data_IF_142766237222
#
_entry.id   IF_142766237222
#
_cell.length_a   1.000
_cell.length_b   1.000
_cell.length_c   1.000
_cell.angle_alpha   90.00
_cell.angle_beta   90.00
_cell.angle_gamma   90.00
#
_symmetry.space_group_name_H-M   'P 1'
#
loop_
_entity.id
_entity.type
_entity.pdbx_description
1 polymer ?
#
# COMPACT_ATOMS: atom_id res chain seq x y z
N UNK A 1 30.76 19.96 38.49
CA UNK A 1 29.90 19.21 37.89
C UNK A 1 28.57 20.62 37.47
N UNK A 2 28.96 20.78 35.49
CA UNK A 2 27.07 21.20 35.54
C UNK A 2 26.36 20.47 35.86
N UNK A 3 24.82 21.65 36.70
CA UNK A 3 23.20 20.82 36.18
C UNK A 3 23.01 20.44 34.95
N UNK A 4 22.78 19.63 34.85
CA UNK A 4 22.16 19.17 33.56
C UNK A 4 21.25 20.27 33.48
N UNK A 5 21.04 20.86 32.33
CA UNK A 5 19.80 21.65 31.99
C UNK A 5 18.52 20.81 31.84
N UNK A 6 17.45 20.93 32.49
CA UNK A 6 16.07 20.09 31.51
C UNK A 6 15.83 20.75 30.76
N UNK A 7 15.46 20.37 30.05
CA UNK A 7 14.69 21.20 28.93
C UNK A 7 13.38 20.51 28.38
N UNK A 8 12.29 21.43 28.47
CA UNK A 8 11.32 20.82 27.86
C UNK A 8 10.77 20.52 26.79
N UNK A 9 10.22 20.10 25.93
CA UNK A 9 9.73 19.97 24.73
C UNK A 9 8.62 19.29 24.17
N UNK A 10 7.56 19.75 23.49
CA UNK A 10 6.69 19.32 23.36
C UNK A 10 6.85 19.29 21.56
N UNK A 11 5.73 18.53 21.20
CA UNK A 11 5.22 17.90 19.63
C UNK A 11 3.94 18.09 19.21
N UNK A 12 3.40 18.47 18.31
CA UNK A 12 2.45 18.49 17.74
C UNK A 12 2.32 18.05 16.25
N UNK A 13 1.13 17.34 15.64
CA UNK A 13 0.98 17.02 14.31
C UNK A 13 0.48 18.62 13.48
N UNK A 14 0.70 18.75 12.77
CA UNK A 14 0.27 19.85 11.36
C UNK A 14 -0.04 18.82 10.35
N UNK A 15 -1.71 19.09 10.50
CA UNK A 15 -2.29 18.36 9.04
C UNK A 15 -2.29 18.85 7.70
N UNK A 16 -2.36 20.65 7.83
CA UNK A 16 -1.85 20.64 6.63
C UNK A 16 -0.78 20.61 5.57
N UNK A 17 0.43 20.57 6.66
CA UNK A 17 1.87 20.44 5.96
C UNK A 17 2.18 18.97 5.90
N UNK A 18 1.73 18.22 7.08
CA UNK A 18 1.88 16.62 7.28
C UNK A 18 3.14 16.51 7.70
N UNK A 19 4.14 17.81 9.13
CA UNK A 19 5.15 17.23 9.59
C UNK A 19 4.77 17.35 11.10
N UNK A 20 5.52 17.01 11.80
CA UNK A 20 5.33 16.82 13.06
C UNK A 20 6.28 18.35 13.11
N UNK A 21 5.65 19.04 14.41
CA UNK A 21 6.22 20.59 14.52
C UNK A 21 6.71 20.22 16.61
N UNK A 22 8.12 20.53 16.23
CA UNK A 22 8.62 20.00 17.88
C UNK A 22 8.53 22.00 17.99
N UNK A 23 8.33 22.52 19.39
CA UNK A 23 8.48 23.76 20.24
C UNK A 23 9.15 22.95 21.57
N UNK A 24 10.17 23.88 21.59
CA UNK A 24 10.79 24.00 23.01
C UNK A 24 10.93 25.17 24.51
N UNK A 25 10.92 25.20 25.74
CA UNK A 25 10.38 26.21 26.64
C UNK A 25 11.81 27.52 25.87
N UNK A 26 13.26 27.03 25.61
CA UNK A 26 13.92 27.62 25.07
C UNK A 26 14.02 27.84 23.44
N UNK A 27 14.93 28.60 23.34
CA UNK A 27 15.30 28.85 21.86
C UNK A 27 15.87 27.62 21.03
N UNK A 28 15.59 26.96 19.69
CA UNK A 28 15.62 26.39 18.78
C UNK A 28 17.43 25.39 18.89
N UNK A 29 18.01 26.55 18.87
CA UNK A 29 19.97 26.49 18.83
C UNK A 29 20.19 25.83 20.78
N UNK A 30 19.79 26.13 21.37
CA UNK A 30 19.91 25.46 22.93
C UNK A 30 19.34 24.54 22.74
N UNK A 31 18.92 23.57 22.39
CA UNK A 31 18.16 22.29 22.20
C UNK A 31 18.36 21.28 20.93
N UNK A 32 18.00 21.57 19.78
CA UNK A 32 18.17 20.94 18.59
C UNK A 32 19.17 20.12 18.59
N UNK A 33 20.53 20.90 19.13
CA UNK A 33 21.58 19.78 18.97
C UNK A 33 21.97 18.39 19.27
N UNK A 34 21.45 19.11 21.13
CA UNK A 34 21.64 17.80 21.89
C UNK A 34 20.46 17.20 21.35
N UNK A 35 19.07 17.44 21.17
CA UNK A 35 17.92 16.15 21.03
C UNK A 35 18.33 15.44 19.39
N UNK A 36 19.07 15.90 18.68
CA UNK A 36 19.77 15.40 17.19
C UNK A 36 21.09 14.88 17.05
N UNK A 37 21.73 15.02 17.81
CA UNK A 37 23.20 14.86 17.87
C UNK A 37 23.96 13.39 17.39
N UNK A 38 22.79 12.02 17.72
CA UNK A 38 22.93 10.91 16.83
C UNK A 38 21.86 10.56 16.11
N UNK A 39 21.16 11.90 15.42
CA UNK A 39 19.63 11.11 14.66
C UNK A 39 20.41 11.28 13.50
N UNK A 40 21.01 10.29 12.41
CA UNK A 40 21.48 10.48 11.13
C UNK A 40 20.12 10.60 9.99
N UNK A 41 19.37 10.40 10.06
CA UNK A 41 18.33 10.73 9.78
C UNK A 41 18.40 12.43 9.11
N UNK A 42 18.38 13.03 10.49
CA UNK A 42 18.14 14.71 10.15
C UNK A 42 20.02 15.06 9.91
N UNK A 43 20.81 14.33 9.37
CA UNK A 43 21.93 14.21 9.60
C UNK A 43 22.33 15.31 10.85
N UNK A 44 22.70 14.62 11.95
CA UNK A 44 22.59 14.74 13.25
C UNK A 44 22.42 16.37 13.75
N UNK A 45 21.06 16.37 12.67
CA UNK A 45 20.50 17.46 13.20
C UNK A 45 20.91 19.23 12.28
N UNK A 46 21.85 18.75 11.14
CA UNK A 46 21.99 20.09 10.44
C UNK A 46 20.86 20.20 9.22
N UNK A 47 20.30 19.07 8.83
CA UNK A 47 19.30 18.98 7.87
C UNK A 47 17.76 18.94 8.15
N UNK A 48 17.48 20.63 9.09
CA UNK A 48 16.35 20.64 9.64
C UNK A 48 15.87 21.85 9.32
N UNK A 49 14.24 22.04 9.22
CA UNK A 49 13.72 23.32 9.02
C UNK A 49 13.50 23.95 10.16
N UNK A 50 14.07 25.33 10.51
CA UNK A 50 14.04 26.12 11.86
C UNK A 50 12.76 27.38 11.29
N UNK A 51 11.71 27.48 11.72
CA UNK A 51 10.61 28.60 11.81
C UNK A 51 10.14 29.31 12.39
N UNK A 52 10.14 30.16 12.55
CA UNK A 52 9.94 31.12 13.90
C UNK A 52 9.51 29.90 15.48
N UNK A 53 10.93 29.70 15.86
CA UNK A 53 11.24 28.92 16.76
C UNK A 53 10.97 27.38 16.36
N UNK A 54 9.87 27.09 16.24
CA UNK A 54 9.88 25.85 14.90
C UNK A 54 10.19 24.97 14.70
N UNK A 55 10.69 23.66 15.04
CA UNK A 55 11.36 22.65 14.14
C UNK A 55 10.62 21.70 13.42
N UNK A 56 10.24 21.45 12.16
CA UNK A 56 9.94 21.00 11.62
C UNK A 56 10.85 19.22 11.28
N UNK A 57 10.14 18.61 11.44
CA UNK A 57 10.17 16.86 10.88
C UNK A 57 9.67 16.32 10.41
N UNK A 58 10.24 15.87 8.93
CA UNK A 58 9.54 15.09 8.18
C UNK A 58 8.84 13.61 8.87
N UNK A 59 7.42 13.03 8.03
CA UNK A 59 7.26 12.12 9.11
C UNK A 59 8.02 10.75 9.19
N UNK A 60 9.23 10.61 8.29
CA UNK A 60 10.33 9.58 8.21
C UNK A 60 11.40 10.25 9.37
N UNK A 61 11.80 11.33 9.51
CA UNK A 61 12.58 11.72 11.09
C UNK A 61 11.94 11.51 12.16
N UNK A 62 10.78 11.97 12.30
CA UNK A 62 9.85 11.74 13.85
C UNK A 62 9.58 10.04 14.03
N UNK A 63 9.51 9.26 13.07
CA UNK A 63 9.57 8.04 13.40
C UNK A 63 10.70 7.58 13.93
N UNK A 64 11.28 7.71 13.25
CA UNK A 64 13.04 7.29 13.34
C UNK A 64 13.77 7.93 15.03
N UNK A 65 13.46 9.30 15.07
CA UNK A 65 13.80 9.70 16.56
C UNK A 65 12.64 9.23 17.55
N UNK A 66 11.87 9.06 17.64
CA UNK A 66 10.65 8.59 18.40
C UNK A 66 11.27 7.12 18.73
N UNK A 67 11.34 6.39 17.77
CA UNK A 67 11.51 5.58 17.82
C UNK A 67 13.02 4.76 18.46
N UNK A 68 13.63 5.10 18.07
CA UNK A 68 15.24 4.87 18.06
C UNK A 68 15.88 5.30 19.24
N UNK A 69 15.19 6.67 20.03
CA UNK A 69 15.72 7.21 20.27
C UNK A 69 17.32 7.75 20.70
N UNK A 70 18.30 8.75 19.81
CA UNK A 70 19.34 8.96 19.75
C UNK A 70 19.69 9.86 20.89
N UNK A 71 19.60 9.59 22.32
CA UNK A 71 19.67 10.39 23.71
C UNK A 71 21.17 10.61 23.25
N UNK A 72 21.39 12.43 23.77
CA UNK A 72 23.29 12.44 24.17
C UNK A 72 23.16 12.39 25.47
N UNK A 73 23.77 11.68 26.37
CA UNK A 73 23.85 11.79 28.02
C UNK A 73 24.75 12.75 28.98
N UNK A 74 24.61 14.16 27.79
CA UNK A 74 25.10 14.95 28.39
C UNK A 74 23.30 16.18 28.51
N UNK A 75 22.87 15.61 28.39
CA UNK A 75 21.75 16.79 27.92
C UNK A 75 19.95 15.68 28.72
N UNK A 76 19.30 16.49 29.75
CA UNK A 76 17.61 15.67 30.16
C UNK A 76 16.67 16.42 29.20
N UNK A 77 16.47 15.65 28.00
CA UNK A 77 15.11 16.01 27.25
C UNK A 77 14.24 15.62 27.83
N UNK A 78 13.19 16.59 28.61
CA UNK A 78 11.85 15.77 28.76
C UNK A 78 10.82 16.62 28.16
N UNK A 79 9.82 15.74 28.02
CA UNK A 79 8.55 15.72 26.95
C UNK A 79 7.74 16.73 27.92
N UNK A 80 7.16 17.45 27.11
CA UNK A 80 5.93 18.13 28.38
C UNK A 80 4.32 17.93 28.19
N UNK A 81 3.90 17.09 27.30
CA UNK A 81 2.84 16.46 27.23
C UNK A 81 2.73 14.77 26.93
N UNK A 82 1.38 14.50 27.43
CA UNK A 82 0.91 13.18 27.53
C UNK A 82 1.03 12.16 25.61
N UNK A 83 0.51 13.25 24.98
CA UNK A 83 0.35 13.25 23.59
C UNK A 83 2.06 12.79 22.65
N UNK A 84 2.76 13.44 23.24
CA UNK A 84 4.09 13.02 23.11
C UNK A 84 5.33 11.67 23.17
N UNK A 85 4.88 11.63 24.90
CA UNK A 85 4.80 10.23 25.51
C UNK A 85 4.05 9.02 24.46
N UNK A 86 2.94 9.00 23.93
CA UNK A 86 2.65 8.71 23.18
C UNK A 86 2.82 8.42 21.29
N UNK A 87 3.44 9.21 21.07
CA UNK A 87 3.83 9.47 19.94
C UNK A 87 5.04 8.16 19.95
N UNK A 88 6.03 8.41 21.12
CA UNK A 88 7.18 7.49 21.25
C UNK A 88 6.32 5.82 21.21
N UNK A 89 5.56 5.48 21.82
CA UNK A 89 4.77 3.92 21.25
C UNK A 89 4.34 3.92 20.56
N UNK A 90 3.77 4.43 19.73
CA UNK A 90 2.81 4.57 18.10
C UNK A 90 4.71 4.17 17.56
N UNK A 91 5.55 4.97 17.54
CA UNK A 91 6.86 5.15 16.87
C UNK A 91 6.98 3.81 16.66
N UNK A 92 7.26 3.51 18.11
CA UNK A 92 7.74 1.75 18.04
C UNK A 92 7.03 0.84 17.72
N UNK A 93 5.85 0.81 17.89
CA UNK A 93 5.13 -0.12 17.15
C UNK A 93 5.29 -0.14 15.50
N UNK A 94 5.09 1.29 14.96
CA UNK A 94 5.29 1.20 13.48
C UNK A 94 6.90 0.69 12.97
N UNK A 95 7.63 1.21 13.93
CA UNK A 95 9.30 0.56 14.01
C UNK A 95 9.41 -0.56 13.42
N UNK A 96 9.01 -1.33 14.79
CA UNK A 96 8.91 -3.10 15.00
C UNK A 96 8.15 -3.73 13.60
N UNK A 97 6.67 -3.16 13.58
CA UNK A 97 5.91 -3.37 12.21
C UNK A 97 6.96 -3.45 10.96
N UNK A 98 7.68 -2.25 10.70
CA UNK A 98 8.28 -2.36 9.66
C UNK A 98 9.79 -3.32 9.82
N UNK A 99 10.43 -3.76 11.02
CA UNK A 99 11.30 -4.50 10.68
C UNK A 99 10.91 -5.93 10.96
N UNK A 100 9.59 -6.27 11.27
CA UNK A 100 9.36 -7.55 11.34
C UNK A 100 8.10 -7.75 10.06
N UNK A 101 8.16 -6.86 9.02
CA UNK A 101 7.52 -6.65 7.87
C UNK A 101 6.14 -7.07 8.01
N UNK A 102 5.54 -6.65 9.66
CA UNK A 102 4.02 -6.74 9.70
C UNK A 102 3.15 -5.41 8.95
N UNK A 103 3.39 -5.37 7.97
CA UNK A 103 2.74 -4.63 7.00
C UNK A 103 1.99 -4.88 5.82
N UNK A 104 1.06 -3.97 5.41
CA UNK A 104 0.52 -4.55 4.11
C UNK A 104 -0.42 -3.09 3.37
N UNK A 105 -0.19 -3.03 1.66
CA UNK A 105 -0.93 -2.07 1.67
C UNK A 105 -2.72 -2.25 1.29
N UNK A 106 -3.36 -0.88 1.81
CA UNK A 106 -4.17 -1.07 2.31
C UNK A 106 -5.22 -0.52 1.08
N UNK A 107 -5.59 -1.60 0.62
CA UNK A 107 -6.67 -1.29 -1.05
C UNK A 107 -7.14 -0.23 -0.87
N UNK A 108 -8.58 0.02 -0.08
CA UNK A 108 -9.21 0.70 -0.22
C UNK A 108 -9.01 2.21 0.39
N UNK A 109 -7.70 2.58 0.97
CA UNK A 109 -7.38 3.73 0.59
C UNK A 109 -6.12 3.90 0.06
N UNK A 110 -5.35 3.10 -0.84
CA UNK A 110 -4.45 3.39 -1.42
C UNK A 110 -4.96 3.84 -2.70
N UNK A 111 -6.07 3.36 -3.10
CA UNK A 111 -6.70 3.85 -4.36
C UNK A 111 -7.77 5.17 -4.07
N UNK A 112 -7.81 5.96 -2.94
CA UNK A 112 -8.61 6.99 -2.73
C UNK A 112 -7.77 8.53 -3.18
N UNK A 113 -6.62 7.92 -2.72
CA UNK A 113 -5.44 9.07 -2.14
C UNK A 113 -5.19 9.93 -3.77
N UNK A 114 -6.27 10.57 -4.25
CA UNK A 114 -5.59 11.71 -5.15
C UNK A 114 -5.25 12.92 -4.68
N UNK A 115 -4.55 13.64 -3.79
CA UNK A 115 -4.21 14.49 -3.19
C UNK A 115 -2.39 15.21 -4.29
N UNK A 116 -2.15 16.67 -3.18
CA UNK A 116 -0.84 17.25 -4.32
C UNK A 116 0.63 16.62 -3.51
N UNK A 117 0.39 15.68 -3.49
CA UNK A 117 1.51 14.59 -3.55
C UNK A 117 2.08 14.14 -4.45
N UNK A 118 3.14 14.39 -5.29
CA UNK A 118 4.00 13.23 -6.01
C UNK A 118 4.29 11.79 -5.54
N UNK A 119 3.84 10.71 -5.94
CA UNK A 119 3.92 9.55 -5.97
C UNK A 119 4.23 8.64 -4.28
N UNK A 120 4.66 9.59 -3.47
CA UNK A 120 4.38 9.53 -1.81
C UNK A 120 3.01 9.59 -1.22
N UNK A 121 2.30 10.16 -1.81
CA UNK A 121 1.05 10.61 -1.60
C UNK A 121 -0.05 9.46 -1.75
N UNK A 122 -0.07 8.54 -2.84
CA UNK A 122 -0.72 7.09 -2.94
C UNK A 122 -0.60 5.72 -2.58
N UNK A 123 0.44 5.82 -1.23
CA UNK A 123 0.55 4.40 -0.99
C UNK A 123 -0.10 4.93 0.46
N UNK A 124 -0.82 3.29 0.82
CA UNK A 124 -1.43 3.24 2.04
C UNK A 124 -1.17 2.42 2.91
N UNK A 125 -0.31 2.14 3.47
CA UNK A 125 0.02 1.06 4.51
C UNK A 125 -0.63 0.48 5.62
N UNK A 126 -1.35 -0.38 6.42
CA UNK A 126 -1.57 -0.98 7.51
C UNK A 126 -1.36 -1.93 7.92
N UNK A 127 -1.23 -1.97 9.34
CA UNK A 127 -0.79 -3.23 10.24
C UNK A 127 -1.24 -4.62 9.66
N UNK A 128 -0.51 -5.69 10.06
CA UNK A 128 -1.56 -6.85 9.44
C UNK A 128 -1.82 -7.12 11.04
N UNK A 129 -1.65 -6.42 12.03
CA UNK A 129 -2.23 -6.52 13.61
C UNK A 129 -3.12 -5.28 13.37
N UNK A 130 -3.81 -5.06 14.68
CA UNK A 130 -4.88 -3.73 14.98
C UNK A 130 -3.86 -2.87 15.41
N UNK A 131 -4.02 -1.88 14.64
CA UNK A 131 -3.16 -0.36 15.17
C UNK A 131 -3.90 -0.12 16.48
N UNK A 132 -3.40 0.77 17.15
CA UNK A 132 -3.31 1.09 18.79
C UNK A 132 -4.32 2.81 17.81
N UNK A 133 -3.95 3.05 17.37
CA UNK A 133 -4.95 4.27 16.81
C UNK A 133 -4.78 4.29 15.62
N UNK A 134 -6.34 5.35 14.93
CA UNK A 134 -6.18 5.33 13.87
C UNK A 134 -4.58 6.43 12.91
N UNK A 135 -4.19 7.06 13.88
CA UNK A 135 -3.34 7.76 12.97
C UNK A 135 -2.14 7.05 12.76
N UNK A 136 -1.77 6.13 13.46
CA UNK A 136 -0.45 5.43 13.37
C UNK A 136 -0.27 4.69 12.07
N UNK A 137 -1.74 4.02 11.59
CA UNK A 137 -1.76 3.59 9.76
C UNK A 137 -1.08 5.15 9.18
N UNK A 138 -1.73 6.07 9.48
CA UNK A 138 -1.64 7.55 8.72
C UNK A 138 -0.13 7.78 8.57
N UNK A 139 0.43 7.95 9.67
CA UNK A 139 1.68 8.07 9.71
C UNK A 139 2.62 7.03 9.75
N UNK A 140 2.44 5.61 9.81
CA UNK A 140 2.96 4.86 8.57
C UNK A 140 3.49 4.95 7.25
N UNK A 141 2.42 5.33 6.94
CA UNK A 141 1.92 5.81 5.35
C UNK A 141 2.82 6.96 4.49
N UNK A 142 2.88 7.52 5.72
CA UNK A 142 3.39 8.91 5.08
C UNK A 142 5.00 8.89 5.93
N UNK A 143 5.20 8.02 6.84
CA UNK A 143 6.97 8.02 6.98
C UNK A 143 7.07 6.61 6.12
N UNK A 144 7.17 5.83 5.02
CA UNK A 144 7.34 5.25 4.57
C UNK A 144 7.24 5.68 2.72
N UNK A 145 6.35 6.25 3.33
CA UNK A 145 6.18 7.31 1.72
C UNK A 145 7.24 8.66 1.56
N UNK A 146 7.53 9.51 2.50
CA UNK A 146 8.79 10.06 2.55
C UNK A 146 10.28 9.49 2.64
N UNK A 147 10.24 8.23 3.07
CA UNK A 147 11.62 7.50 2.99
C UNK A 147 11.91 7.19 1.88
N UNK A 148 10.91 6.20 0.70
CA UNK A 148 10.66 6.13 -0.57
C UNK A 148 11.49 7.40 -1.43
N UNK A 149 10.98 8.60 -1.03
CA UNK A 149 10.96 9.97 -1.57
C UNK A 149 12.39 10.10 -1.08
N UNK A 150 12.77 10.29 -0.59
CA UNK A 150 14.78 10.67 0.06
C UNK A 150 15.68 9.74 -0.41
N UNK A 151 15.74 8.71 -0.61
CA UNK A 151 16.50 7.68 -1.24
C UNK A 151 16.35 7.40 -2.90
N UNK A 152 17.20 8.14 -4.14
CA UNK A 152 17.22 7.71 -5.27
C UNK A 152 17.27 6.35 -5.05
N UNK A 153 17.29 5.50 -4.81
CA UNK A 153 18.18 4.30 -5.48
C UNK A 153 16.50 3.73 -5.13
N UNK A 154 15.93 3.54 -3.58
CA UNK A 154 14.83 3.07 -3.51
C UNK A 154 13.67 3.74 -4.81
N UNK A 155 13.26 4.97 -4.42
CA UNK A 155 12.56 5.33 -5.57
C UNK A 155 12.83 4.63 -7.09
N UNK A 156 14.13 3.90 -7.79
CA UNK A 156 14.18 3.47 -8.86
C UNK A 156 13.60 2.27 -8.69
N UNK A 157 14.03 1.33 -7.72
CA UNK A 157 13.21 -0.13 -7.39
C UNK A 157 11.85 0.19 -7.59
N UNK A 158 11.34 1.16 -6.93
CA UNK A 158 10.00 1.46 -6.42
C UNK A 158 9.02 1.49 -7.59
N UNK A 159 9.77 2.56 -8.73
CA UNK A 159 9.74 2.22 -10.40
C UNK A 159 9.79 1.21 -10.67
N UNK A 160 10.46 0.14 -10.86
CA UNK A 160 10.61 -0.99 -11.74
C UNK A 160 8.97 -2.25 -10.50
N UNK A 161 8.99 -1.96 -9.35
CA UNK A 161 7.74 -2.67 -9.02
C UNK A 161 6.35 -2.39 -9.51
N UNK A 162 6.41 -0.61 -9.17
CA UNK A 162 5.39 -0.29 -10.18
C UNK A 162 4.64 -0.30 -11.81
N UNK A 163 6.14 -0.95 -12.62
CA UNK A 163 6.11 -1.17 -14.01
C UNK A 163 5.59 -2.40 -13.87
N UNK A 164 6.24 -3.49 -13.13
CA UNK A 164 6.08 -4.99 -12.87
C UNK A 164 4.17 -5.43 -12.75
N UNK A 165 3.91 -4.26 -11.77
CA UNK A 165 2.80 -4.71 -11.30
C UNK A 165 2.11 -3.29 -11.22
N UNK A 166 1.51 -3.14 -12.72
CA UNK A 166 0.72 -1.58 -12.67
C UNK A 166 -0.63 -1.31 -12.36
N UNK A 167 -1.01 -2.90 -11.64
CA UNK A 167 -2.03 -2.64 -10.54
C UNK A 167 -2.27 -1.61 -8.78
N UNK A 168 -0.57 -1.72 -8.79
CA UNK A 168 0.01 -0.90 -8.20
C UNK A 168 -0.95 0.32 -8.06
N UNK A 169 -0.48 1.18 -9.61
CA UNK A 169 -0.87 2.74 -9.66
C UNK A 169 -2.09 2.67 -10.35
N UNK A 170 -2.98 1.91 -10.42
CA UNK A 170 -4.01 1.65 -11.03
C UNK A 170 -5.76 2.43 -10.14
N UNK A 171 -5.97 3.31 -11.10
CA UNK A 171 -7.30 4.38 -10.21
C UNK A 171 -8.37 3.38 -9.34
N UNK A 172 -8.57 3.57 -8.21
CA UNK A 172 -9.80 2.54 -7.60
C UNK A 172 -10.86 2.35 -8.43
N UNK A 173 -11.63 2.95 -9.39
CA UNK A 173 -12.93 2.89 -10.07
C UNK A 173 -12.72 1.73 -11.55
N UNK A 174 -11.76 1.22 -11.35
CA UNK A 174 -11.57 -0.15 -12.44
C UNK A 174 -10.88 -1.21 -11.55
N UNK A 175 -11.25 -1.46 -10.62
CA UNK A 175 -11.21 -2.88 -9.79
C UNK A 175 -12.76 -3.58 -9.50
N UNK A 176 -12.85 -4.44 -9.29
CA UNK A 176 -14.27 -5.05 -9.11
C UNK A 176 -13.84 -6.16 -7.91
N UNK A 177 -12.54 -6.76 -7.59
CA UNK A 177 -11.98 -7.68 -6.84
C UNK A 177 -11.94 -7.06 -5.37
N UNK A 178 -12.05 -7.89 -4.35
CA UNK A 178 -11.69 -8.18 -3.03
C UNK A 178 -10.50 -7.45 -2.56
N UNK A 179 -10.06 -7.03 -1.40
CA UNK A 179 -8.69 -6.58 -0.64
C UNK A 179 -7.83 -7.73 -1.39
N UNK A 180 -7.67 -9.10 -0.36
CA UNK A 180 -6.84 -10.21 -0.98
C UNK A 180 -6.81 -10.65 -1.98
N UNK A 181 -8.06 -10.48 -3.57
CA UNK A 181 -7.71 -10.31 -4.39
C UNK A 181 -6.48 -9.45 -5.62
N UNK A 182 -6.56 -7.78 -4.43
CA UNK A 182 -5.72 -7.05 -5.11
C UNK A 182 -4.60 -7.29 -4.11
N UNK A 183 -4.15 -7.94 -3.66
CA UNK A 183 -2.92 -7.82 -3.18
C UNK A 183 -2.13 -8.87 -3.40
N UNK A 184 -2.99 -10.01 -3.75
CA UNK A 184 -2.35 -11.74 -5.30
C UNK A 184 -2.22 -11.17 -5.99
N UNK A 185 -2.67 -9.78 -6.73
CA UNK A 185 -2.42 -9.79 -7.76
C UNK A 185 -1.34 -8.85 -7.83
N UNK A 186 -0.72 -7.69 -7.13
CA UNK A 186 0.02 -7.11 -6.95
C UNK A 186 1.34 -8.02 -6.79
N UNK A 187 1.50 -9.00 -6.12
CA UNK A 187 2.46 -10.41 -5.60
C UNK A 187 2.56 -9.95 -4.28
N UNK A 188 1.47 -9.87 -3.54
CA UNK A 188 2.30 -9.80 -2.21
C UNK A 188 1.85 -10.10 -1.40
N UNK A 189 0.45 -11.44 -1.28
CA UNK A 189 0.37 -12.26 -0.99
C UNK A 189 1.41 -13.90 -1.40
N UNK A 190 2.70 -13.77 -1.60
CA UNK A 190 3.61 -14.78 -2.20
C UNK A 190 3.50 -14.93 -3.21
N UNK A 191 4.01 -16.54 -3.88
CA UNK A 191 3.85 -16.91 -5.06
C UNK A 191 3.04 -17.27 -5.72
N UNK A 192 3.26 -16.74 -7.07
CA UNK A 192 2.16 -16.34 -7.89
C UNK A 192 1.75 -17.66 -8.42
N UNK A 193 0.58 -17.93 -8.69
CA UNK A 193 -0.31 -19.30 -9.19
C UNK A 193 0.28 -19.54 -10.73
N UNK A 194 0.73 -19.98 -11.12
CA UNK A 194 1.83 -20.91 -12.34
C UNK A 194 0.88 -20.97 -13.16
N UNK A 195 -0.66 -20.58 -13.63
CA UNK A 195 -1.36 -20.42 -14.19
C UNK A 195 -2.42 -18.93 -14.36
N UNK A 196 -3.00 -18.63 -15.13
CA UNK A 196 -3.81 -17.54 -15.09
C UNK A 196 -5.78 -18.21 -15.61
N UNK A 197 -6.65 -17.86 -14.67
CA UNK A 197 -7.86 -18.34 -14.75
C UNK A 197 -8.35 -17.62 -16.22
N UNK A 198 -8.82 -18.08 -17.92
CA UNK A 198 -9.53 -17.52 -18.21
C UNK A 198 -10.99 -18.50 -19.09
N UNK A 199 -11.20 -17.79 -19.73
CA UNK A 199 -12.47 -18.78 -20.22
C UNK A 199 -12.31 -18.82 -21.96
N UNK A 200 -12.95 -20.41 -21.58
CA UNK A 200 -13.02 -21.16 -23.27
C UNK A 200 -14.32 -21.24 -23.99
N UNK A 201 -14.52 -20.21 -24.82
CA UNK A 201 -15.97 -20.53 -25.68
C UNK A 201 -15.86 -22.12 -26.34
N UNK A 202 -16.89 -23.05 -25.96
CA UNK A 202 -17.63 -24.16 -26.18
C UNK A 202 -18.81 -24.25 -27.33
N UNK A 203 -18.24 -25.22 -28.14
CA UNK A 203 -18.66 -24.82 -29.29
C UNK A 203 -19.76 -26.18 -28.83
N UNK A 204 -21.54 -26.05 -29.33
CA UNK A 204 -22.05 -27.26 -29.26
C UNK A 204 -22.23 -28.20 -29.79
N UNK A 205 -22.60 -29.33 -29.25
CA UNK A 205 -22.61 -30.55 -30.51
C UNK A 205 -22.57 -31.00 -31.35
N UNK A 206 -24.10 -30.21 -31.11
CA UNK A 206 -25.70 -30.48 -31.79
C UNK A 206 -26.20 -28.83 -32.58
N UNK A 207 -26.79 -28.80 -33.97
CA UNK A 207 -26.56 -27.90 -34.79
C UNK A 207 -28.09 -27.14 -33.92
N UNK A 208 -28.27 -25.99 -33.51
CA UNK A 208 -29.03 -25.44 -32.87
C UNK A 208 -28.93 -25.41 -31.32
N UNK A 209 -28.13 -25.62 -30.31
CA UNK A 209 -27.55 -25.85 -29.33
C UNK A 209 -26.99 -24.29 -29.06
N UNK A 210 -26.64 -24.22 -28.20
CA UNK A 210 -26.27 -22.41 -27.39
C UNK A 210 -24.64 -22.66 -27.14
N UNK A 211 -23.59 -22.16 -27.46
CA UNK A 211 -22.48 -21.63 -27.02
C UNK A 211 -22.42 -21.30 -25.73
N UNK A 212 -21.51 -22.10 -25.01
CA UNK A 212 -20.96 -21.89 -23.56
C UNK A 212 -20.33 -21.85 -23.34
N UNK A 213 -19.73 -20.80 -21.88
CA UNK A 213 -18.42 -20.36 -21.73
C UNK A 213 -18.03 -21.29 -20.69
N UNK A 214 -16.75 -21.34 -20.20
CA UNK A 214 -16.24 -22.43 -18.89
C UNK A 214 -15.49 -21.70 -18.87
N UNK A 215 -14.93 -21.20 -17.75
CA UNK A 215 -13.98 -21.50 -16.61
C UNK A 215 -12.57 -22.51 -16.97
N UNK A 216 -11.23 -22.09 -17.68
CA UNK A 216 -9.96 -22.74 -17.90
C UNK A 216 -9.03 -22.46 -16.78
N UNK A 217 -8.00 -22.67 -16.70
CA UNK A 217 -6.62 -22.73 -16.26
C UNK A 217 -5.50 -23.46 -17.26
N UNK A 218 -4.78 -22.05 -17.53
CA UNK A 218 -4.13 -22.13 -18.91
C UNK A 218 -2.73 -21.58 -17.86
N UNK A 219 -1.85 -22.67 -18.54
CA UNK A 219 -0.22 -22.06 -17.91
C UNK A 219 0.18 -20.88 -18.48
N UNK A 220 1.04 -20.61 -17.48
CA UNK A 220 1.94 -19.48 -17.81
C UNK A 220 2.53 -19.09 -19.07
N UNK A 221 3.02 -20.87 -19.48
CA UNK A 221 3.71 -20.91 -20.92
C UNK A 221 3.06 -21.82 -22.27
N UNK A 222 1.59 -21.58 -21.62
CA UNK A 222 0.27 -21.96 -22.11
C UNK A 222 0.40 -23.50 -22.49
N UNK A 223 1.38 -24.60 -21.77
CA UNK A 223 1.71 -25.64 -22.39
C UNK A 223 0.21 -26.33 -21.95
N UNK A 224 -0.56 -26.56 -21.20
CA UNK A 224 -1.38 -26.63 -20.30
C UNK A 224 -2.60 -26.24 -20.05
N UNK A 225 -3.67 -26.26 -20.82
CA UNK A 225 -5.16 -26.06 -20.74
C UNK A 225 -6.16 -26.64 -20.44
N UNK A 226 -6.37 -26.42 -19.01
CA UNK A 226 -7.15 -27.76 -18.25
C UNK A 226 -8.70 -26.98 -17.53
N UNK A 227 -9.63 -27.39 -17.83
CA UNK A 227 -11.07 -27.03 -16.99
C UNK A 227 -10.65 -26.81 -15.68
N UNK A 228 -11.25 -25.75 -15.27
CA UNK A 228 -11.48 -25.41 -13.63
C UNK A 228 -12.10 -25.88 -12.97
N UNK A 229 -12.81 -27.12 -13.20
CA UNK A 229 -13.18 -27.84 -12.95
C UNK A 229 -12.20 -29.45 -12.44
N UNK A 230 -10.75 -29.59 -13.19
CA UNK A 230 -10.19 -30.47 -12.99
C UNK A 230 -8.78 -29.88 -12.64
N UNK A 231 -8.71 -29.63 -11.66
CA UNK A 231 -7.78 -28.39 -11.01
C UNK A 231 -6.10 -29.27 -10.79
N UNK A 232 -5.07 -29.85 -11.61
CA UNK A 232 -4.05 -30.62 -11.61
C UNK A 232 -3.18 -30.67 -10.26
N UNK A 233 -2.83 -31.60 -10.10
CA UNK A 233 -2.22 -31.84 -8.43
C UNK A 233 -1.45 -30.82 -8.10
N UNK A 234 -0.18 -30.09 -9.05
CA UNK A 234 0.45 -28.99 -8.44
C UNK A 234 -0.17 -28.39 -8.28
N UNK A 235 -1.49 -27.69 -8.59
CA UNK A 235 -2.36 -26.29 -8.51
C UNK A 235 -2.73 -26.48 -7.29
N UNK A 236 -3.37 -26.93 -6.90
CA UNK A 236 -4.92 -27.43 -6.21
C UNK A 236 -4.10 -26.32 -4.84
N UNK A 237 -2.58 -26.09 -4.16
CA UNK A 237 -2.72 -25.32 -2.89
C UNK A 237 -2.86 -24.17 -3.96
N UNK A 238 -3.40 -22.98 -4.80
CA UNK A 238 -4.08 -22.16 -5.12
C UNK A 238 -5.57 -22.02 -5.24
N UNK A 239 -5.95 -23.61 -5.16
CA UNK A 239 -7.65 -23.50 -4.99
C UNK A 239 -8.57 -22.69 -4.87
N UNK A 240 -7.81 -21.56 -4.02
CA UNK A 240 -8.38 -20.72 -3.27
C UNK A 240 -8.53 -19.14 -4.32
N UNK A 241 -7.35 -18.94 -4.69
CA UNK A 241 -6.53 -18.12 -6.04
C UNK A 241 -8.04 -18.51 -6.93
N UNK A 242 -7.93 -19.79 -7.11
CA UNK A 242 -9.10 -20.29 -8.54
C UNK A 242 -10.44 -19.98 -8.33
N UNK A 243 -11.12 -20.37 -7.10
CA UNK A 243 -12.40 -19.72 -6.74
C UNK A 243 -12.57 -18.23 -6.34
N UNK A 244 -11.31 -17.50 -6.23
CA UNK A 244 -11.79 -16.03 -6.56
C UNK A 244 -11.70 -15.59 -7.56
N UNK A 245 -10.66 -16.07 -8.32
CA UNK A 245 -10.65 -15.43 -9.74
C UNK A 245 -12.12 -15.93 -10.61
N UNK A 246 -12.53 -17.29 -10.31
CA UNK A 246 -14.11 -17.57 -11.32
C UNK A 246 -14.86 -16.37 -10.69
N UNK A 247 -14.94 -16.57 -9.44
CA UNK A 247 -16.20 -15.14 -8.58
C UNK A 247 -15.91 -13.97 -9.44
N UNK A 248 -15.19 -13.66 -9.56
CA UNK A 248 -14.61 -11.92 -10.33
C UNK A 248 -15.40 -11.92 -11.95
N UNK A 249 -14.83 -13.40 -12.29
CA UNK A 249 -15.32 -13.45 -14.25
C UNK A 249 -16.82 -13.74 -13.72
N UNK A 250 -17.54 -14.28 -12.89
CA UNK A 250 -19.14 -13.98 -12.75
C UNK A 250 -19.48 -12.45 -12.52
N UNK A 251 -18.69 -11.88 -11.77
CA UNK A 251 -19.37 -10.45 -11.37
C UNK A 251 -19.79 -9.93 -12.66
N UNK A 252 -18.47 -10.15 -13.71
CA UNK A 252 -18.54 -9.52 -14.44
C UNK A 252 -19.14 -10.31 -15.72
N UNK A 253 -19.43 -11.35 -16.04
CA UNK A 253 -20.11 -12.37 -16.98
C UNK A 253 -21.24 -13.38 -16.05
N UNK A 254 -21.96 -12.84 -15.67
CA UNK A 254 -23.08 -13.60 -14.87
C UNK A 254 -23.72 -14.96 -15.43
N UNK A 255 -23.62 -15.04 -16.85
CA UNK A 255 -23.86 -16.29 -17.86
C UNK A 255 -22.96 -17.71 -17.51
N UNK A 256 -22.05 -17.39 -16.18
CA UNK A 256 -21.21 -18.47 -16.25
C UNK A 256 -21.73 -19.05 -14.94
N UNK A 257 -23.01 -18.29 -14.31
CA UNK A 257 -23.47 -19.22 -13.07
C UNK A 257 -23.90 -20.12 -13.27
N UNK A 258 -23.94 -21.66 -12.65
CA UNK A 258 -24.93 -22.92 -13.48
C UNK A 258 -26.22 -22.56 -13.24
N UNK A 259 -26.64 -22.75 -14.43
CA UNK A 259 -28.14 -22.25 -14.84
C UNK A 259 -28.95 -21.11 -15.13
N UNK A 260 -27.70 -20.54 -15.99
CA UNK A 260 -28.29 -18.83 -16.30
C UNK A 260 -27.44 -19.10 -17.99
N UNK A 261 -28.56 -19.66 -19.12
CA UNK A 261 -28.15 -19.83 -20.44
C UNK A 261 -27.76 -17.80 -20.97
N UNK A 262 -26.64 -17.82 -21.33
CA UNK A 262 -26.80 -16.94 -22.17
C UNK A 262 -27.76 -16.71 -23.09
N UNK A 263 -28.50 -15.76 -22.92
CA UNK A 263 -29.31 -15.50 -24.25
C UNK A 263 -28.36 -14.68 -25.60
N UNK A 264 -28.89 -15.11 -26.58
CA UNK A 264 -27.93 -14.35 -27.68
C UNK A 264 -27.84 -12.87 -28.06
N UNK A 265 -28.22 -11.86 -26.76
CA UNK A 265 -27.72 -10.79 -26.96
C UNK A 265 -27.06 -10.07 -26.25
N UNK A 266 -26.24 -10.97 -25.12
CA UNK A 266 -24.79 -10.56 -24.69
C UNK A 266 -23.74 -10.10 -25.46
N UNK A 267 -23.35 -10.92 -26.66
CA UNK A 267 -22.12 -10.76 -27.20
C UNK A 267 -22.58 -9.54 -28.55
N UNK A 268 -23.49 -9.65 -28.79
CA UNK A 268 -23.43 -7.97 -30.23
C UNK A 268 -23.52 -6.75 -29.29
N UNK A 269 -23.48 -6.09 -28.08
CA UNK A 269 -23.83 -5.01 -28.23
C UNK A 269 -22.31 -4.25 -27.53
N UNK A 270 -21.50 -4.24 -28.00
CA UNK A 270 -19.91 -4.18 -28.02
C UNK A 270 -19.06 -4.09 -28.92
N UNK A 271 -20.06 -3.87 -30.44
CA UNK A 271 -19.34 -2.89 -31.76
C UNK A 271 -20.51 -2.05 -32.11
N UNK A 272 -20.09 -0.96 -31.44
CA UNK A 272 -20.39 0.43 -31.99
C UNK A 272 -19.26 0.69 -33.49
N UNK A 273 -19.35 0.58 -34.28
CA UNK A 273 -18.48 0.55 -35.62
C UNK A 273 -19.12 0.80 -36.12
N UNK A 274 -19.44 2.18 -37.27
CA UNK A 274 -20.00 2.49 -37.73
C UNK A 274 -19.66 1.98 -39.62
N UNK A 275 -20.80 1.29 -40.16
CA UNK A 275 -20.33 1.22 -41.73
C UNK A 275 -21.62 1.87 -42.36
N UNK A 276 -20.72 2.43 -43.54
CA UNK A 276 -21.55 3.18 -44.29
C UNK A 276 -22.76 2.68 -45.05
N UNK A 277 -23.54 3.10 -45.36
CA UNK A 277 -24.86 2.70 -46.51
C UNK A 277 -24.25 3.33 -48.04
N UNK A 278 -24.18 2.49 -48.83
CA UNK A 278 -24.24 2.14 -50.48
C UNK A 278 -25.25 0.88 -50.86
N UNK A 279 -25.82 1.43 -51.78
CA UNK A 279 -26.72 1.14 -52.44
C UNK A 279 -28.26 0.63 -51.78
#
# INVERSE_FOLDING_TARGET
MKALETIQISCRWNEEIRCFELSGSTHPSSWVSPLLAWHEETFYGTMIDIEDDIVRLSPWQALTLFALRPHSRFSVIEWADEFTARLEEWARHIWNGLGERRFLPDAPLWKNTGGAWSEAGRTRWRSTDDDPDPFVATWRSLAIADWLSRDPELRVIWGEIVRAYPLIASPSGQWTGTEDDWLEQIGWLGDRPPFTVGLRLVEPSEEGDVWTLEAVLIAVDDSVITPASDIPRAWRPYASSIQRAIRRICAIVPCLTPGRVCGRNCLMKKRGVFCPKTA
#
